data_IF_284429843736
#
_entry.id   IF_284429843736
#
_cell.length_a   1.000
_cell.length_b   1.000
_cell.length_c   1.000
_cell.angle_alpha   90.00
_cell.angle_beta   90.00
_cell.angle_gamma   90.00
#
_symmetry.space_group_name_H-M   'P 1'
#
loop_
_entity.id
_entity.type
_entity.pdbx_description
1 polymer ?
#
# COMPACT_ATOMS: atom_id res chain seq x y z
N UNK A 1 -33.68 -22.51 11.41
CA UNK A 1 -32.30 -23.22 10.82
C UNK A 1 -32.08 -21.81 9.44
N UNK A 2 -31.55 -21.16 9.52
CA UNK A 2 -31.12 -20.19 8.36
C UNK A 2 -30.09 -20.07 8.05
N UNK A 3 -29.45 -20.63 6.72
CA UNK A 3 -28.36 -20.75 6.76
C UNK A 3 -27.58 -18.77 5.97
N UNK A 4 -26.86 -18.80 6.92
CA UNK A 4 -26.13 -17.26 6.87
C UNK A 4 -24.98 -17.95 6.09
N UNK A 5 -25.21 -17.70 4.95
CA UNK A 5 -23.99 -17.29 4.17
C UNK A 5 -22.93 -16.41 4.89
N UNK A 6 -21.61 -16.46 4.88
CA UNK A 6 -21.09 -15.01 5.08
C UNK A 6 -20.47 -14.42 3.91
N UNK A 7 -20.82 -13.54 3.41
CA UNK A 7 -20.23 -12.57 2.42
C UNK A 7 -19.40 -11.92 2.80
N UNK A 8 -18.29 -12.35 2.03
CA UNK A 8 -16.75 -11.73 2.34
C UNK A 8 -17.07 -9.76 2.40
N UNK A 9 -16.35 -9.40 2.84
CA UNK A 9 -16.41 -7.90 3.00
C UNK A 9 -16.16 -7.49 2.02
N UNK A 10 -16.00 -6.73 1.45
CA UNK A 10 -15.20 -5.83 0.01
C UNK A 10 -14.50 -5.11 0.66
N UNK A 11 -13.45 -5.41 0.81
CA UNK A 11 -12.42 -4.18 0.96
C UNK A 11 -12.54 -2.77 0.30
N UNK A 12 -12.73 -1.28 1.11
CA UNK A 12 -12.67 -0.19 0.45
C UNK A 12 -12.09 0.21 -0.69
N UNK A 13 -11.25 -1.05 -0.99
CA UNK A 13 -10.34 -1.01 -2.56
C UNK A 13 -11.17 -0.95 -3.93
N UNK A 14 -12.49 -0.81 -3.55
CA UNK A 14 -12.99 -1.27 -5.02
C UNK A 14 -13.96 -0.12 -5.57
N UNK A 15 -13.36 1.07 -5.19
CA UNK A 15 -14.14 2.39 -5.82
C UNK A 15 -13.79 2.12 -7.67
N UNK A 16 -13.79 1.65 -8.53
CA UNK A 16 -13.60 2.40 -9.54
C UNK A 16 -15.20 2.35 -10.50
N UNK A 17 -15.26 2.89 -11.87
CA UNK A 17 -16.55 2.67 -12.62
C UNK A 17 -16.62 1.71 -12.74
N UNK A 18 -18.10 0.89 -12.42
CA UNK A 18 -18.65 -0.24 -12.35
C UNK A 18 -18.81 -0.46 -14.12
N UNK A 19 -17.97 -1.03 -14.90
CA UNK A 19 -18.58 -1.90 -16.28
C UNK A 19 -19.22 -3.02 -16.51
N UNK A 20 -20.47 -3.19 -16.64
CA UNK A 20 -21.38 -4.12 -16.26
C UNK A 20 -21.14 -5.45 -17.04
N UNK A 21 -20.31 -6.31 -16.49
CA UNK A 21 -19.53 -7.87 -16.71
C UNK A 21 -19.22 -8.44 -15.56
N UNK A 22 -20.25 -9.64 -14.96
CA UNK A 22 -19.76 -10.02 -13.56
C UNK A 22 -18.12 -11.15 -13.99
N UNK A 23 -17.34 -10.42 -13.39
CA UNK A 23 -15.70 -10.86 -13.28
C UNK A 23 -15.58 -12.23 -13.47
N UNK A 24 -15.28 -12.91 -14.12
CA UNK A 24 -14.27 -14.27 -14.82
C UNK A 24 -14.27 -14.62 -13.26
N UNK A 25 -14.84 -16.19 -13.50
CA UNK A 25 -14.16 -16.96 -11.96
C UNK A 25 -13.06 -17.94 -12.04
N UNK A 26 -12.08 -17.85 -11.27
CA UNK A 26 -10.89 -18.89 -10.71
C UNK A 26 -11.14 -19.02 -9.44
N UNK A 27 -10.70 -20.35 -9.94
CA UNK A 27 -10.78 -21.48 -8.89
C UNK A 27 -9.05 -21.91 -8.85
N UNK A 28 -9.00 -21.94 -7.21
CA UNK A 28 -7.94 -21.97 -5.99
C UNK A 28 -7.89 -22.78 -5.55
N UNK A 29 -7.27 -24.37 -5.59
CA UNK A 29 -6.89 -25.55 -4.97
C UNK A 29 -6.08 -25.39 -3.93
N UNK A 30 -5.30 -25.62 -3.06
CA UNK A 30 -4.07 -25.29 -1.92
C UNK A 30 -4.02 -25.47 -0.84
N UNK A 31 -2.91 -26.15 0.22
CA UNK A 31 -2.79 -25.89 1.67
C UNK A 31 -3.20 -24.03 1.92
N UNK A 32 -4.22 -24.17 2.95
CA UNK A 32 -4.43 -22.61 3.71
C UNK A 32 -2.99 -22.27 4.65
N UNK A 33 -2.22 -22.81 4.30
CA UNK A 33 -1.00 -22.33 5.29
C UNK A 33 -0.07 -22.55 4.42
N UNK A 34 0.49 -22.55 3.35
CA UNK A 34 0.84 -23.35 2.05
C UNK A 34 1.17 -21.52 1.62
N UNK A 35 3.10 -20.83 1.82
CA UNK A 35 3.29 -19.74 1.21
C UNK A 35 2.91 -19.57 -0.16
N UNK A 36 3.06 -20.86 -1.11
CA UNK A 36 2.96 -21.03 -2.37
C UNK A 36 1.31 -20.40 -2.42
N UNK A 37 0.81 -21.25 -2.10
CA UNK A 37 -0.80 -20.76 -1.90
C UNK A 37 -1.30 -19.34 -2.05
N UNK A 38 -0.81 -19.08 -0.71
CA UNK A 38 -1.11 -17.31 -0.28
C UNK A 38 -0.40 -16.54 -1.24
N UNK A 39 0.76 -16.68 -2.44
CA UNK A 39 1.09 -15.71 -3.28
C UNK A 39 0.66 -15.70 -4.13
N UNK A 40 -0.06 -17.00 -4.74
CA UNK A 40 -1.35 -16.73 -5.54
C UNK A 40 -2.69 -16.44 -5.60
N UNK A 41 -2.85 -16.84 -4.20
CA UNK A 41 -3.77 -15.92 -3.74
C UNK A 41 -4.03 -14.30 -3.75
N UNK A 42 -2.98 -13.54 -3.05
CA UNK A 42 -2.65 -12.61 -3.67
C UNK A 42 -2.68 -12.03 -5.12
N UNK A 43 -2.28 -12.67 -5.72
CA UNK A 43 -1.35 -12.81 -7.38
C UNK A 43 -3.32 -12.58 -8.01
N UNK A 44 -4.58 -13.42 -7.77
CA UNK A 44 -5.61 -13.76 -8.34
C UNK A 44 -6.31 -12.29 -7.77
N UNK A 45 -5.96 -11.97 -5.95
CA UNK A 45 -7.07 -10.62 -5.87
C UNK A 45 -6.63 -9.29 -6.27
N UNK A 46 -5.60 -9.71 -6.89
CA UNK A 46 -4.58 -8.29 -7.60
C UNK A 46 -5.23 -8.07 -9.48
N UNK A 47 -6.18 -9.41 -9.77
CA UNK A 47 -6.76 -9.20 -11.31
C UNK A 47 -8.30 -9.46 -11.10
N UNK A 48 -8.41 -8.40 -11.55
CA UNK A 48 -10.04 -8.47 -12.39
C UNK A 48 -10.78 -9.25 -12.23
N UNK A 49 -10.94 -10.50 -11.22
CA UNK A 49 -11.26 -11.91 -11.35
C UNK A 49 -12.12 -11.96 -10.46
N UNK A 50 -12.91 -12.99 -9.55
CA UNK A 50 -13.44 -13.80 -8.87
C UNK A 50 -12.47 -14.69 -8.02
N UNK A 51 -11.85 -14.66 -7.28
CA UNK A 51 -11.19 -15.93 -6.70
C UNK A 51 -12.48 -16.93 -6.35
N UNK A 52 -12.41 -18.09 -6.31
CA UNK A 52 -12.94 -19.06 -6.12
C UNK A 52 -11.91 -19.91 -4.85
N UNK A 53 -11.70 -19.82 -3.73
CA UNK A 53 -10.70 -20.57 -3.18
C UNK A 53 -11.46 -21.69 -2.33
N UNK A 54 -10.57 -23.09 -2.46
CA UNK A 54 -11.16 -24.44 -2.28
C UNK A 54 -9.66 -24.65 -1.31
N UNK A 55 -9.69 -24.36 -0.07
CA UNK A 55 -9.11 -25.17 0.66
C UNK A 55 -8.32 -26.80 0.52
N UNK A 56 -7.53 -27.31 0.14
CA UNK A 56 -7.20 -28.70 -0.21
C UNK A 56 -5.66 -29.08 0.35
N UNK A 57 -5.96 -30.27 0.73
CA UNK A 57 -4.26 -30.60 1.61
C UNK A 57 -4.04 -32.00 0.52
N UNK A 58 -4.81 -32.15 -0.75
CA UNK A 58 -4.86 -33.53 -1.34
C UNK A 58 -3.54 -33.39 -2.45
N UNK A 59 -3.04 -31.46 -2.77
CA UNK A 59 -2.24 -31.52 -3.59
C UNK A 59 -1.30 -31.09 -3.00
N UNK A 60 -0.23 -31.24 -3.14
CA UNK A 60 1.22 -30.61 -2.16
C UNK A 60 1.97 -29.78 -2.86
N UNK A 61 1.06 -28.95 -4.68
CA UNK A 61 1.27 -27.95 -5.39
C UNK A 61 0.00 -27.33 -5.29
N UNK A 62 -0.02 -25.87 -5.14
CA UNK A 62 -1.14 -25.12 -5.48
C UNK A 62 -1.55 -25.61 -6.84
N UNK A 63 -3.33 -25.42 -7.45
CA UNK A 63 -3.42 -25.52 -8.37
C UNK A 63 -4.65 -24.54 -8.58
N UNK A 64 -4.67 -23.99 -9.96
CA UNK A 64 -5.04 -22.85 -10.37
C UNK A 64 -6.15 -23.69 -11.66
N UNK A 65 -7.37 -23.58 -12.01
CA UNK A 65 -8.31 -23.88 -12.46
C UNK A 65 -9.14 -22.63 -13.05
N UNK A 66 -9.00 -22.82 -14.80
CA UNK A 66 -10.12 -21.44 -15.00
C UNK A 66 -10.56 -21.68 -16.61
N UNK A 67 -11.74 -22.21 -16.48
CA UNK A 67 -12.54 -22.60 -17.95
C UNK A 67 -12.03 -24.00 -17.84
N UNK A 68 -11.53 -24.48 -19.29
CA UNK A 68 -10.84 -25.74 -19.58
C UNK A 68 -9.65 -26.14 -19.00
N UNK A 69 -8.87 -24.88 -18.90
CA UNK A 69 -7.42 -25.15 -18.10
C UNK A 69 -7.02 -25.12 -16.85
N UNK A 70 -6.10 -25.84 -16.44
CA UNK A 70 -5.92 -26.88 -15.29
C UNK A 70 -4.16 -26.68 -15.39
N UNK A 71 -4.06 -25.76 -14.34
CA UNK A 71 -2.53 -25.21 -14.27
C UNK A 71 -1.93 -25.34 -12.96
N UNK A 72 -0.85 -26.53 -12.58
CA UNK A 72 -0.46 -27.17 -11.13
C UNK A 72 1.27 -26.79 -11.52
N UNK A 73 1.63 -26.40 -9.81
CA UNK A 73 3.24 -26.16 -10.33
C UNK A 73 3.65 -25.30 -9.46
N UNK A 74 4.82 -24.51 -9.99
CA UNK A 74 5.36 -23.60 -9.16
C UNK A 74 4.63 -22.37 -9.04
N UNK A 75 4.91 -21.23 -8.45
CA UNK A 75 4.47 -20.07 -7.73
C UNK A 75 4.61 -19.36 -9.38
N UNK A 76 5.69 -19.37 -10.03
CA UNK A 76 6.11 -18.61 -11.04
C UNK A 76 5.87 -19.33 -12.36
N UNK A 77 5.43 -19.85 -12.65
CA UNK A 77 4.72 -20.95 -13.71
C UNK A 77 3.37 -20.33 -13.37
N UNK A 78 2.49 -20.53 -12.07
CA UNK A 78 1.39 -19.75 -12.03
C UNK A 78 0.67 -18.17 -12.40
N UNK A 79 1.90 -17.92 -11.83
CA UNK A 79 1.53 -16.38 -12.19
C UNK A 79 2.21 -15.82 -13.36
N UNK A 80 2.97 -16.55 -14.13
CA UNK A 80 3.10 -16.51 -15.68
C UNK A 80 1.79 -16.77 -16.79
N UNK A 81 1.08 -17.92 -15.92
CA UNK A 81 -0.27 -17.98 -16.63
C UNK A 81 -1.21 -17.19 -16.50
N UNK A 82 -1.30 -16.90 -15.28
CA UNK A 82 -2.29 -15.57 -14.51
C UNK A 82 -1.93 -14.34 -15.31
N UNK A 83 -0.73 -13.78 -15.74
CA UNK A 83 -0.39 -12.54 -16.72
C UNK A 83 -0.76 -12.80 -17.95
N UNK A 84 -0.66 -14.05 -18.51
CA UNK A 84 -1.42 -14.17 -19.99
C UNK A 84 -2.42 -14.38 -19.85
N UNK A 85 -3.51 -14.89 -19.38
CA UNK A 85 -4.69 -14.86 -19.25
C UNK A 85 -5.68 -13.46 -18.83
N UNK A 86 -5.13 -12.83 -17.87
CA UNK A 86 -5.24 -11.73 -17.20
C UNK A 86 -4.14 -10.83 -17.24
N UNK A 87 -3.94 -10.26 -18.77
CA UNK A 87 -2.77 -9.40 -18.69
C UNK A 87 -2.59 -8.13 -17.29
N UNK A 88 -3.95 -7.25 -17.32
CA UNK A 88 -3.83 -6.23 -16.17
C UNK A 88 -4.75 -6.69 -15.32
N UNK A 89 -3.85 -5.94 -13.92
CA UNK A 89 -3.05 -5.14 -13.80
C UNK A 89 -1.65 -6.17 -13.95
N UNK A 90 -0.27 -6.21 -14.30
CA UNK A 90 0.71 -6.58 -14.30
C UNK A 90 1.07 -6.94 -13.10
N UNK A 91 1.47 -8.38 -12.60
CA UNK A 91 1.55 -9.17 -12.12
C UNK A 91 3.14 -8.78 -11.23
N UNK A 92 3.85 -9.19 -12.43
CA UNK A 92 5.31 -9.00 -12.32
C UNK A 92 5.87 -7.70 -12.59
N UNK A 93 6.89 -6.92 -12.11
CA UNK A 93 7.59 -5.77 -12.72
C UNK A 93 8.49 -5.71 -14.08
N UNK A 94 7.77 -5.59 -14.97
CA UNK A 94 8.78 -5.62 -16.26
C UNK A 94 10.00 -4.96 -16.32
N UNK A 95 10.79 -5.72 -16.39
CA UNK A 95 12.38 -5.32 -16.79
C UNK A 95 12.48 -3.69 -16.88
N UNK A 96 11.63 -3.25 -18.06
CA UNK A 96 11.92 -1.38 -18.18
C UNK A 96 11.37 -0.77 -16.93
N UNK A 97 10.15 -1.30 -16.47
CA UNK A 97 9.59 -0.74 -14.88
C UNK A 97 10.58 -0.67 -13.67
N UNK A 98 11.42 -2.34 -13.66
CA UNK A 98 12.40 -2.12 -12.55
C UNK A 98 13.50 -1.32 -12.78
N UNK A 99 13.82 -0.88 -14.04
CA UNK A 99 14.56 0.24 -14.36
C UNK A 99 14.26 1.74 -14.31
N UNK A 100 12.54 1.73 -13.76
CA UNK A 100 12.45 2.70 -13.75
C UNK A 100 12.18 3.83 -11.83
N UNK A 101 12.11 2.11 -11.26
CA UNK A 101 12.50 2.12 -9.68
C UNK A 101 13.79 2.29 -9.61
N UNK A 102 14.25 3.11 -8.66
CA UNK A 102 15.64 3.39 -8.66
C UNK A 102 16.34 2.00 -7.64
N UNK A 103 15.65 1.11 -7.32
CA UNK A 103 15.72 -0.29 -6.92
C UNK A 103 14.94 -1.28 -7.33
N UNK A 104 15.33 -1.79 -8.66
CA UNK A 104 14.54 -2.44 -9.84
C UNK A 104 15.56 -4.04 -9.31
N UNK A 105 15.79 -4.65 -8.18
CA UNK A 105 15.90 -5.49 -7.65
C UNK A 105 17.70 -5.08 -7.49
N UNK A 106 17.43 -4.46 -6.21
CA UNK A 106 18.72 -3.84 -5.68
C UNK A 106 19.80 -5.50 -5.21
N UNK A 107 20.90 -5.40 -5.51
CA UNK A 107 22.32 -6.52 -5.79
C UNK A 107 22.06 -7.40 -4.39
N UNK A 108 23.09 -8.46 -3.81
CA UNK A 108 22.72 -9.61 -3.04
C UNK A 108 23.31 -8.40 -1.85
N UNK A 109 24.43 -7.63 -2.30
CA UNK A 109 24.80 -6.66 -1.44
C UNK A 109 23.77 -6.11 -0.76
N UNK A 110 22.66 -5.62 -1.13
CA UNK A 110 22.15 -4.91 0.01
C UNK A 110 21.50 -5.06 0.99
N UNK A 111 21.50 -4.50 2.61
CA UNK A 111 20.80 -4.44 3.17
C UNK A 111 19.75 -4.91 3.18
N UNK A 112 19.21 -6.11 4.06
CA UNK A 112 17.50 -6.43 3.71
C UNK A 112 16.64 -5.33 4.43
N UNK A 113 17.11 -4.40 5.45
CA UNK A 113 16.25 -3.12 5.96
C UNK A 113 15.83 -1.83 5.00
N UNK A 114 16.69 -1.93 3.68
CA UNK A 114 16.51 -1.42 2.74
C UNK A 114 15.68 -1.35 1.93
N UNK A 115 15.25 -2.78 1.73
CA UNK A 115 14.22 -2.96 1.12
C UNK A 115 12.65 -3.42 1.85
N UNK A 116 12.56 -3.10 3.38
CA UNK A 116 11.67 -3.45 4.18
C UNK A 116 11.57 -1.63 4.21
N UNK A 117 12.20 -0.71 3.74
CA UNK A 117 11.84 0.94 3.97
C UNK A 117 11.51 0.93 2.36
N UNK A 118 12.30 0.87 1.48
CA UNK A 118 11.76 0.99 0.13
C UNK A 118 10.20 0.26 0.26
N UNK A 119 9.69 -1.08 0.79
CA UNK A 119 8.38 -1.44 0.61
C UNK A 119 7.45 -0.84 1.34
N UNK A 120 7.66 0.09 2.42
CA UNK A 120 7.09 0.66 3.31
C UNK A 120 6.64 2.10 2.13
N UNK A 121 7.52 2.80 1.88
CA UNK A 121 7.28 3.93 0.78
C UNK A 121 6.07 3.16 -0.38
N UNK A 122 6.61 2.13 -0.82
CA UNK A 122 5.60 1.84 -1.79
C UNK A 122 4.05 1.34 -1.39
N UNK A 123 3.94 1.20 -0.10
CA UNK A 123 2.70 0.78 0.50
C UNK A 123 1.77 2.34 1.15
N UNK A 124 2.59 3.37 1.80
CA UNK A 124 2.28 4.70 1.81
C UNK A 124 1.79 5.36 0.86
N UNK A 125 2.82 5.12 -0.35
CA UNK A 125 2.52 6.00 -1.61
C UNK A 125 1.38 5.53 -2.22
N UNK A 126 1.00 4.08 -2.19
CA UNK A 126 -0.41 3.85 -2.91
C UNK A 126 -1.56 3.99 -2.26
N UNK A 127 -1.72 4.14 -0.50
CA UNK A 127 -2.58 4.46 -0.01
C UNK A 127 -2.71 6.31 -0.24
N UNK A 128 -1.65 7.18 0.02
CA UNK A 128 -1.76 8.52 -0.44
C UNK A 128 -2.36 8.56 -1.73
N UNK A 129 -2.20 7.95 -3.00
CA UNK A 129 -2.72 7.58 -3.87
C UNK A 129 -4.06 7.80 -4.68
N UNK A 130 -4.56 6.63 -3.30
CA UNK A 130 -6.03 6.24 -3.03
C UNK A 130 -6.63 6.94 -2.40
N UNK A 131 -5.89 7.52 -1.65
CA UNK A 131 -6.86 8.32 -0.44
C UNK A 131 -7.15 9.91 -1.29
N UNK A 132 -6.35 10.34 -2.35
CA UNK A 132 -7.13 11.89 -2.96
C UNK A 132 -7.87 11.36 -4.28
N UNK A 133 -7.45 10.02 -4.66
CA UNK A 133 -8.86 10.20 -5.73
C UNK A 133 -10.34 9.83 -5.02
N UNK A 134 -10.03 9.22 -3.85
CA UNK A 134 -11.41 8.98 -3.20
C UNK A 134 -11.90 10.73 -2.55
N UNK A 135 -11.26 11.71 -2.29
CA UNK A 135 -11.51 12.88 -2.46
C UNK A 135 -11.71 13.81 -3.38
N UNK A 136 -11.40 13.53 -4.44
CA UNK A 136 -11.29 13.62 -5.99
C UNK A 136 -13.26 13.35 -6.50
N UNK A 137 -13.17 11.62 -6.14
CA UNK A 137 -14.55 11.79 -6.47
C UNK A 137 -15.67 12.35 -5.60
N UNK A 138 -15.29 12.32 -4.38
CA UNK A 138 -16.20 13.02 -2.77
C UNK A 138 -16.23 14.18 -3.40
N UNK A 139 -15.59 14.79 -4.34
CA UNK A 139 -15.56 16.07 -4.53
C UNK A 139 -16.51 16.33 -5.81
N UNK A 140 -16.20 15.77 -6.68
CA UNK A 140 -16.90 15.46 -7.79
C UNK A 140 -18.59 15.41 -7.95
N UNK A 141 -18.81 14.74 -7.03
CA UNK A 141 -20.00 14.44 -6.29
C UNK A 141 -20.81 15.22 -5.81
N UNK A 142 -20.19 16.32 -4.83
CA UNK A 142 -20.45 17.44 -4.06
C UNK A 142 -20.76 17.00 -2.58
N UNK A 143 -20.79 15.48 -2.52
CA UNK A 143 -21.35 14.79 -1.06
C UNK A 143 -23.07 14.51 -1.27
N UNK A 144 -23.70 14.86 -2.51
CA UNK A 144 -24.84 14.71 -2.11
C UNK A 144 -25.46 12.96 -3.34
N UNK A 145 -24.43 12.85 -4.20
CA UNK A 145 -24.69 11.54 -4.94
C UNK A 145 -24.30 10.12 -3.86
N UNK A 146 -24.82 9.26 -4.19
CA UNK A 146 -24.16 7.92 -3.54
C UNK A 146 -23.16 7.94 -4.11
N UNK A 147 -22.29 7.19 -4.15
CA UNK A 147 -21.03 6.50 -4.91
C UNK A 147 -21.09 5.35 -4.64
N UNK A 148 -19.71 4.22 -3.93
CA UNK A 148 -20.21 2.88 -3.76
C UNK A 148 -21.14 3.03 -3.07
N UNK A 149 -21.77 1.82 -3.66
CA UNK A 149 -22.91 0.94 -2.88
C UNK A 149 -22.48 0.43 -1.27
N UNK A 150 -21.52 -0.04 -1.74
CA UNK A 150 -20.68 -0.80 -0.49
C UNK A 150 -20.10 0.81 0.56
N UNK A 151 -20.17 1.70 0.47
CA UNK A 151 -19.80 2.66 1.27
C UNK A 151 -20.78 3.01 2.18
N UNK A 152 -22.13 3.01 1.67
CA UNK A 152 -23.15 3.61 2.64
C UNK A 152 -24.02 4.53 2.21
N UNK A 153 -23.96 5.30 3.26
CA UNK A 153 -24.77 7.19 3.02
C UNK A 153 -23.51 7.96 3.09
N UNK A 154 -23.29 9.09 2.32
CA UNK A 154 -22.46 10.05 2.19
C UNK A 154 -22.05 10.29 3.80
N UNK A 155 -22.02 10.27 4.69
CA UNK A 155 -21.78 9.96 6.46
C UNK A 155 -21.11 8.87 6.43
N UNK A 156 -21.67 8.03 6.28
CA UNK A 156 -20.91 6.54 6.22
C UNK A 156 -19.30 6.77 5.71
N UNK A 157 -19.87 6.95 4.62
CA UNK A 157 -18.30 7.43 3.23
C UNK A 157 -17.37 8.13 4.19
N UNK A 158 -17.87 9.52 4.58
CA UNK A 158 -16.88 10.05 4.88
C UNK A 158 -16.29 9.75 6.22
N UNK A 159 -17.06 8.66 6.81
CA UNK A 159 -16.36 8.09 8.49
C UNK A 159 -15.20 6.82 7.62
N UNK A 160 -15.83 6.52 6.89
CA UNK A 160 -14.52 5.17 6.28
C UNK A 160 -13.50 5.47 5.65
N UNK A 161 -13.81 6.63 5.40
CA UNK A 161 -12.76 7.24 4.60
C UNK A 161 -11.50 7.95 5.99
N UNK A 162 -12.03 8.58 6.94
CA UNK A 162 -11.78 9.56 8.23
C UNK A 162 -10.83 8.06 8.69
N UNK A 163 -11.18 6.56 9.00
CA UNK A 163 -10.68 5.35 9.22
C UNK A 163 -9.44 5.28 8.49
N UNK A 164 -9.37 4.92 7.16
CA UNK A 164 -8.90 4.55 6.45
C UNK A 164 -7.26 5.58 6.44
N UNK A 165 -7.80 7.02 6.77
CA UNK A 165 -6.68 8.15 6.78
C UNK A 165 -6.02 7.63 8.04
N UNK A 166 -6.64 7.12 9.32
CA UNK A 166 -6.04 7.20 10.51
C UNK A 166 -5.52 5.72 10.25
N UNK A 167 -5.49 5.37 9.64
CA UNK A 167 -4.59 3.98 9.48
C UNK A 167 -3.20 3.97 8.67
N UNK A 168 -3.81 5.05 7.69
CA UNK A 168 -2.11 5.45 7.08
C UNK A 168 -1.55 6.17 7.47
N UNK A 169 -1.82 6.99 8.63
CA UNK A 169 -1.39 8.61 9.67
C UNK A 169 -0.77 7.55 10.55
N UNK A 170 -0.68 6.23 10.60
CA UNK A 170 -0.20 5.64 11.64
C UNK A 170 0.93 4.94 11.34
N UNK A 171 0.62 4.15 9.98
CA UNK A 171 1.87 3.36 9.23
C UNK A 171 2.65 4.80 9.10
N UNK A 172 3.02 5.62 8.59
CA UNK A 172 3.28 7.16 8.31
C UNK A 172 4.16 7.34 9.55
N UNK A 173 3.65 7.04 10.97
CA UNK A 173 4.36 7.70 12.17
C UNK A 173 5.00 6.68 12.39
N UNK A 174 4.98 5.73 12.49
CA UNK A 174 5.72 4.30 12.75
C UNK A 174 6.75 4.10 11.81
N UNK A 175 6.48 4.47 10.39
CA UNK A 175 7.66 4.72 9.33
C UNK A 175 8.92 5.65 10.10
N UNK A 176 8.10 6.84 9.92
CA UNK A 176 8.92 7.83 10.52
C UNK A 176 9.79 7.87 11.64
N UNK A 177 9.45 7.06 12.62
CA UNK A 177 9.54 6.59 14.14
C UNK A 177 10.97 5.51 13.76
N UNK A 178 10.60 5.13 12.87
CA UNK A 178 11.75 3.90 12.81
C UNK A 178 12.97 4.21 11.73
N UNK A 179 12.69 4.50 11.11
CA UNK A 179 13.46 5.36 10.37
C UNK A 179 15.01 6.42 11.55
N UNK A 180 14.13 7.22 12.26
CA UNK A 180 14.71 7.99 13.39
C UNK A 180 15.26 7.61 14.19
N UNK A 181 15.07 6.50 14.55
CA UNK A 181 15.07 5.46 15.73
C UNK A 181 16.27 4.27 15.06
N UNK A 182 16.51 3.71 14.09
CA UNK A 182 17.36 3.06 14.01
C UNK A 182 17.85 3.34 12.75
N UNK A 183 17.26 3.58 11.73
CA UNK A 183 18.47 3.91 10.59
C UNK A 183 19.26 4.94 10.32
N UNK A 184 18.63 6.10 10.58
CA UNK A 184 19.29 7.47 11.16
C UNK A 184 19.91 7.16 12.09
N UNK A 185 20.35 6.86 12.89
CA UNK A 185 20.99 6.64 14.05
C UNK A 185 22.19 5.97 13.73
N UNK A 186 22.40 4.63 12.84
CA UNK A 186 23.23 4.33 12.46
C UNK A 186 24.23 5.27 11.13
N UNK A 187 23.01 5.72 10.03
CA UNK A 187 23.87 6.75 9.32
C UNK A 187 24.62 8.00 9.97
N UNK A 188 24.12 8.43 11.08
CA UNK A 188 24.60 9.36 11.89
C UNK A 188 25.97 8.86 12.88
N UNK A 189 25.95 8.05 13.00
CA UNK A 189 27.13 7.34 13.61
C UNK A 189 28.55 7.08 12.67
N UNK A 190 28.03 7.29 11.87
CA UNK A 190 29.10 7.38 10.28
C UNK A 190 29.37 8.30 9.86
N UNK A 191 28.84 9.33 9.73
CA UNK A 191 28.73 10.69 9.29
C UNK A 191 27.53 11.68 10.08
N UNK A 192 28.07 12.77 10.88
CA UNK A 192 26.93 13.54 11.56
C UNK A 192 26.54 14.54 10.78
N UNK A 193 25.09 14.75 10.39
CA UNK A 193 24.48 15.45 10.09
C UNK A 193 23.92 15.00 8.22
N UNK A 194 23.99 13.80 8.59
CA UNK A 194 23.47 13.04 6.82
C UNK A 194 22.10 13.27 7.15
N UNK A 195 21.25 12.81 7.81
CA UNK A 195 19.80 12.64 7.81
C UNK A 195 19.04 13.72 8.29
N UNK A 196 20.14 14.90 8.46
CA UNK A 196 19.30 15.79 9.17
C UNK A 196 18.04 16.96 8.17
N UNK A 197 18.35 16.52 7.04
CA UNK A 197 17.10 17.30 6.32
C UNK A 197 16.12 16.44 6.10
N UNK A 198 16.00 14.89 6.15
CA UNK A 198 14.82 14.01 6.29
C UNK A 198 14.39 14.20 7.49
N UNK A 199 14.83 14.50 8.52
CA UNK A 199 14.25 14.77 9.75
C UNK A 199 13.71 15.61 10.29
N UNK A 200 14.13 17.34 9.26
CA UNK A 200 13.35 18.27 9.53
C UNK A 200 11.84 18.36 8.48
N UNK A 201 12.15 17.42 7.16
CA UNK A 201 11.00 17.13 6.63
C UNK A 201 9.94 16.25 7.15
N UNK A 202 10.50 15.35 8.36
CA UNK A 202 9.31 14.74 8.84
C UNK A 202 8.82 15.56 9.85
N UNK A 203 9.41 16.89 10.30
CA UNK A 203 8.89 17.68 11.46
C UNK A 203 8.12 18.47 10.91
N UNK A 204 8.25 18.52 9.58
CA UNK A 204 7.33 19.49 8.83
C UNK A 204 6.24 18.95 8.12
N UNK A 205 6.24 17.32 7.82
CA UNK A 205 4.89 16.56 7.49
C UNK A 205 3.91 16.70 8.55
N UNK A 206 4.48 16.59 9.61
CA UNK A 206 3.59 16.21 10.89
C UNK A 206 2.41 17.24 11.42
N UNK A 207 2.55 18.51 11.25
CA UNK A 207 1.50 19.81 10.88
C UNK A 207 0.15 19.07 9.73
N UNK A 208 0.80 18.96 8.77
CA UNK A 208 -0.41 19.13 7.16
C UNK A 208 -0.85 17.25 7.77
N UNK A 209 -0.29 16.41 8.30
CA UNK A 209 -0.87 15.04 8.19
C UNK A 209 -2.09 15.47 9.49
N UNK A 210 -1.95 16.28 10.33
CA UNK A 210 -2.93 16.20 11.95
C UNK A 210 -3.74 17.27 11.09
N UNK A 211 -3.38 18.12 10.41
CA UNK A 211 -4.58 19.36 9.48
C UNK A 211 -5.76 18.64 8.50
N UNK A 212 -5.07 17.41 7.76
CA UNK A 212 -5.84 16.70 7.29
C UNK A 212 -6.69 15.75 8.08
N UNK A 213 -6.42 15.32 9.30
CA UNK A 213 -6.99 14.43 10.12
C UNK A 213 -8.28 15.17 11.05
N UNK A 214 -7.93 16.65 11.48
CA UNK A 214 -8.93 17.16 11.92
C UNK A 214 -9.99 17.92 10.79
N UNK A 215 -9.58 18.13 9.68
CA UNK A 215 -10.63 18.69 8.52
C UNK A 215 -11.47 16.99 8.34
N UNK A 216 -10.83 16.34 8.51
CA UNK A 216 -12.04 14.90 8.20
C UNK A 216 -12.97 14.94 8.98
N UNK A 217 -12.46 15.06 10.85
CA UNK A 217 -13.30 15.11 11.54
C UNK A 217 -14.84 15.85 11.59
N UNK A 218 -14.07 17.44 10.88
CA UNK A 218 -14.90 18.70 11.15
C UNK A 218 -16.11 17.92 9.52
N UNK A 219 -15.71 17.55 8.53
CA UNK A 219 -16.41 17.17 7.68
C UNK A 219 -17.39 16.05 8.03
N UNK A 220 -17.08 15.14 8.58
CA UNK A 220 -17.89 13.34 9.22
C UNK A 220 -19.27 14.62 10.43
N UNK A 221 -19.75 15.45 10.24
CA UNK A 221 -20.57 16.08 11.47
C UNK A 221 -21.40 17.50 10.25
N UNK A 222 -20.75 17.50 9.42
CA UNK A 222 -21.15 18.26 8.37
C UNK A 222 -22.72 17.99 7.92
N UNK A 223 -23.25 18.81 7.16
CA UNK A 223 -24.60 18.72 6.47
C UNK A 223 -23.75 18.18 5.09
N UNK A 224 -24.23 16.72 4.49
CA UNK A 224 -23.40 16.65 3.04
C UNK A 224 -23.91 17.42 1.93
N UNK A 225 -23.38 17.85 1.23
CA UNK A 225 -24.00 18.99 0.03
C UNK A 225 -24.05 20.19 0.30
N UNK A 226 -23.89 20.68 1.83
CA UNK A 226 -24.28 22.30 2.03
C UNK A 226 -22.56 22.78 1.16
N UNK A 227 -22.86 24.11 0.93
CA UNK A 227 -21.86 24.95 0.45
C UNK A 227 -20.58 24.91 0.92
N UNK A 228 -20.55 25.05 2.76
CA UNK A 228 -19.75 24.85 3.55
C UNK A 228 -18.99 23.13 3.33
N UNK A 229 -19.37 22.12 3.08
CA UNK A 229 -19.07 21.02 3.58
C UNK A 229 -18.14 20.59 2.11
N UNK A 230 -18.91 21.56 0.50
CA UNK A 230 -18.02 21.21 -0.28
C UNK A 230 -16.69 22.75 -0.07
N UNK A 231 -16.94 23.63 0.06
CA UNK A 231 -15.54 24.34 0.31
C UNK A 231 -13.97 23.55 1.19
N UNK A 232 -15.00 22.60 2.45
CA UNK A 232 -14.43 22.26 2.95
C UNK A 232 -13.28 20.85 2.63
N UNK A 233 -14.05 20.07 1.71
CA UNK A 233 -13.54 19.21 1.17
C UNK A 233 -12.81 19.35 -0.01
N UNK A 234 -12.98 20.71 -0.64
CA UNK A 234 -11.96 21.36 -1.55
C UNK A 234 -10.92 22.01 -0.80
N UNK A 235 -10.97 22.06 0.34
CA UNK A 235 -9.56 22.50 1.41
C UNK A 235 -8.86 21.18 1.46
N UNK A 236 -9.90 19.99 1.99
CA UNK A 236 -9.15 18.59 2.32
C UNK A 236 -8.19 17.93 1.01
N UNK A 237 -8.98 18.05 -0.07
CA UNK A 237 -8.22 17.71 -1.14
C UNK A 237 -7.49 18.64 -1.52
N UNK A 238 -7.13 19.62 -1.63
CA UNK A 238 -6.03 20.62 -1.38
C UNK A 238 -4.51 20.20 -1.01
N UNK A 239 -4.58 19.39 0.83
CA UNK A 239 -3.99 19.44 1.81
C UNK A 239 -3.64 18.17 1.72
N UNK A 240 -4.43 17.25 0.68
CA UNK A 240 -4.19 15.36 0.46
C UNK A 240 -3.02 15.79 -1.25
N UNK A 241 -3.26 16.40 -1.84
CA UNK A 241 -2.78 17.32 -2.58
C UNK A 241 -1.51 17.65 -2.45
N UNK A 242 -1.21 18.30 -1.88
CA UNK A 242 0.47 18.88 -0.84
C UNK A 242 1.16 17.55 -0.29
N UNK A 243 0.20 16.74 -0.08
CA UNK A 243 0.82 15.47 1.05
C UNK A 243 1.23 14.59 0.04
N UNK A 244 0.16 13.89 -1.15
CA UNK A 244 0.17 13.62 -2.01
C UNK A 244 1.42 13.82 -3.25
N UNK A 245 1.72 13.11 -4.18
CA UNK A 245 2.13 13.26 -5.91
C UNK A 245 1.32 13.79 -6.46
N UNK A 246 1.57 14.81 -7.83
CA UNK A 246 0.40 14.87 -9.06
C UNK A 246 2.02 15.11 -10.34
N UNK A 247 2.41 13.78 -11.28
CA UNK A 247 3.26 13.97 -11.87
C UNK A 247 1.83 14.48 -13.16
N UNK A 248 1.44 15.71 -13.20
CA UNK A 248 1.04 16.45 -14.34
C UNK A 248 2.12 17.57 -14.85
N UNK A 249 2.85 17.18 -16.06
CA UNK A 249 3.08 17.92 -17.44
C UNK A 249 2.03 18.18 -17.77
N UNK A 250 1.36 19.63 -17.39
CA UNK A 250 0.05 20.17 -18.01
C UNK A 250 1.15 20.67 -19.67
N UNK A 251 0.80 20.30 -20.40
CA UNK A 251 0.93 20.93 -21.32
C UNK A 251 -0.60 22.17 -21.98
N UNK A 252 0.49 23.20 -21.52
CA UNK A 252 -0.85 24.38 -21.29
C UNK A 252 -0.67 24.94 -22.97
N UNK A 253 -1.70 24.61 -23.64
CA UNK A 253 -2.25 25.40 -24.70
C UNK A 253 -3.22 26.36 -24.55
N UNK A 254 -2.68 27.37 -24.80
CA UNK A 254 -4.12 28.82 -24.73
C UNK A 254 -4.12 29.16 -23.30
N UNK A 255 -4.11 30.11 -23.08
CA UNK A 255 -4.12 31.73 -22.93
C UNK A 255 -5.76 31.53 -21.57
N UNK A 256 -5.59 31.62 -20.57
CA UNK A 256 -6.15 32.41 -19.77
C UNK A 256 -5.16 32.05 -18.32
N UNK A 257 -5.45 33.59 -17.37
CA UNK A 257 -4.50 33.71 -16.14
C UNK A 257 -5.41 32.81 -14.80
N UNK A 258 -5.17 31.55 -14.93
CA UNK A 258 -5.64 30.12 -13.74
C UNK A 258 -4.74 31.16 -12.59
N UNK A 259 -4.66 30.76 -11.57
CA UNK A 259 -3.85 31.09 -10.02
C UNK A 259 -2.96 29.60 -10.51
N UNK A 260 -1.63 29.47 -10.75
CA UNK A 260 -0.93 28.69 -10.07
C UNK A 260 -0.82 27.98 -9.06
N UNK A 261 -1.43 27.25 -8.31
CA UNK A 261 -1.09 26.79 -7.30
C UNK A 261 -0.11 25.68 -7.17
N UNK A 262 0.64 26.29 -7.05
CA UNK A 262 2.23 25.58 -6.94
C UNK A 262 1.88 24.47 -5.77
N UNK A 263 1.43 23.02 -5.70
CA UNK A 263 1.55 22.18 -4.56
C UNK A 263 2.91 21.68 -4.30
N UNK A 264 3.29 21.37 -3.48
CA UNK A 264 4.81 21.24 -2.99
C UNK A 264 4.44 19.99 -2.88
N UNK A 265 5.01 18.56 -3.74
CA UNK A 265 4.81 17.04 -3.17
C UNK A 265 5.84 16.70 -2.75
N UNK A 266 5.42 16.71 -0.86
CA UNK A 266 6.13 16.81 -0.02
C UNK A 266 6.37 14.91 0.49
N UNK A 267 5.78 14.28 0.70
CA UNK A 267 5.56 12.61 0.94
C UNK A 267 6.80 11.74 -0.05
N UNK A 268 6.65 12.46 -1.29
CA UNK A 268 6.96 11.72 -1.89
C UNK A 268 8.65 12.18 -3.00
N UNK A 269 8.86 13.15 -2.62
CA UNK A 269 10.16 14.01 -2.86
C UNK A 269 10.62 13.45 -1.65
N UNK A 270 10.62 13.12 -0.71
CA UNK A 270 10.97 12.98 0.81
C UNK A 270 11.80 11.26 0.24
N UNK A 271 10.47 10.42 -0.22
CA UNK A 271 11.18 9.16 -0.17
C UNK A 271 11.82 8.93 -1.35
N UNK A 272 11.63 9.83 -2.52
CA UNK A 272 12.80 9.71 -3.68
C UNK A 272 14.08 10.34 -3.25
N UNK A 273 14.25 10.91 -2.51
CA UNK A 273 15.89 11.72 -1.77
C UNK A 273 16.51 10.40 -0.56
N UNK A 274 15.72 10.30 -0.27
CA UNK A 274 15.67 8.84 0.86
C UNK A 274 16.21 7.97 -0.13
N UNK A 275 15.84 7.17 -0.72
CA UNK A 275 15.85 6.35 -1.74
C UNK A 275 17.00 6.57 -2.56
N UNK A 276 17.45 7.61 -3.24
CA UNK A 276 18.54 8.54 -3.99
C UNK A 276 19.66 8.57 -3.15
N UNK A 277 19.65 8.91 -2.32
CA UNK A 277 20.52 9.84 -1.60
C UNK A 277 21.12 9.03 -0.16
N UNK A 278 19.82 8.36 0.46
CA UNK A 278 20.21 8.13 2.46
C UNK A 278 20.36 6.42 1.80
N UNK A 279 19.48 5.93 1.58
CA UNK A 279 19.48 4.28 1.46
C UNK A 279 20.69 3.48 0.92
N UNK A 280 21.20 4.39 -0.28
CA UNK A 280 22.33 3.33 -0.80
C UNK A 280 23.56 3.80 0.54
N UNK A 281 23.60 4.71 1.25
CA UNK A 281 24.44 4.97 2.43
C UNK A 281 24.61 3.55 3.28
N UNK A 282 23.49 3.04 3.30
CA UNK A 282 23.13 2.01 4.14
C UNK A 282 24.60 0.62 3.92
N UNK A 283 24.25 0.31 2.63
CA UNK A 283 25.38 -0.31 2.01
C UNK A 283 26.76 -0.01 2.42
N UNK A 284 27.18 0.99 2.28
CA UNK A 284 28.56 2.01 2.73
C UNK A 284 29.05 1.93 4.50
N UNK A 285 27.53 1.10 4.98
CA UNK A 285 28.07 1.15 6.56
C UNK A 285 28.59 -0.11 6.85
N UNK A 286 28.88 -0.58 6.03
CA UNK A 286 29.60 -1.96 6.14
C UNK A 286 29.23 -3.10 7.10
N UNK A 287 27.98 -3.48 7.22
CA UNK A 287 27.53 -3.99 8.58
C UNK A 287 27.45 -5.71 8.21
N UNK A 288 28.27 -6.14 9.13
CA UNK A 288 28.55 -7.77 9.12
C UNK A 288 26.88 -8.60 9.31
N UNK A 289 26.46 -9.46 8.97
CA UNK A 289 24.88 -10.22 8.48
C UNK A 289 24.49 -10.07 10.22
N UNK A 290 25.07 -10.35 11.72
CA UNK A 290 24.62 -10.46 13.05
C UNK A 290 23.87 -8.72 12.80
N UNK A 291 24.88 -7.61 12.66
CA UNK A 291 24.11 -6.45 12.66
C UNK A 291 22.77 -5.93 11.86
N UNK A 292 23.51 -6.55 10.26
CA UNK A 292 21.84 -6.36 9.67
C UNK A 292 20.74 -7.43 10.12
N UNK A 293 21.12 -8.72 10.40
CA UNK A 293 20.01 -9.43 11.64
C UNK A 293 19.27 -8.42 12.38
N UNK A 294 19.97 -7.71 13.15
CA UNK A 294 20.14 -6.76 14.38
C UNK A 294 18.76 -5.70 13.81
N UNK A 295 19.34 -4.69 13.58
CA UNK A 295 18.65 -3.51 12.49
C UNK A 295 17.54 -4.13 11.82
N UNK A 296 17.61 -5.22 11.01
CA UNK A 296 16.12 -5.61 10.72
C UNK A 296 14.76 -5.78 11.59
N UNK A 297 15.38 -6.67 12.38
CA UNK A 297 14.72 -7.02 13.57
C UNK A 297 13.93 -5.65 14.77
N UNK A 298 14.97 -5.16 15.03
CA UNK A 298 14.79 -3.20 15.18
C UNK A 298 13.92 -2.49 14.57
N UNK A 299 14.20 -2.61 13.21
CA UNK A 299 12.95 -1.77 12.41
C UNK A 299 11.73 -2.50 12.27
N UNK A 300 11.62 -3.95 12.34
CA UNK A 300 10.47 -4.52 12.29
C UNK A 300 9.55 -4.34 13.55
N UNK A 301 10.15 -4.02 15.04
CA UNK A 301 10.00 -4.18 16.29
C UNK A 301 9.42 -2.55 16.38
N UNK A 302 9.78 -1.56 15.75
CA UNK A 302 9.66 -0.42 15.61
C UNK A 302 7.93 -0.05 14.80
N UNK A 303 7.91 -1.21 14.45
CA UNK A 303 6.62 -1.02 13.60
C UNK A 303 5.26 -2.07 13.87
N UNK A 304 5.36 -2.29 14.82
CA UNK A 304 4.72 -2.95 16.02
C UNK A 304 3.23 -3.00 15.39
N UNK A 305 2.53 -1.97 15.24
CA UNK A 305 1.24 -1.39 15.22
C UNK A 305 0.99 -1.92 13.76
N UNK A 306 1.73 -1.66 12.94
CA UNK A 306 1.67 -1.85 11.29
C UNK A 306 1.85 -3.86 10.89
N UNK A 307 2.34 -4.12 11.83
CA UNK A 307 2.75 -5.91 11.59
C UNK A 307 1.91 -6.34 12.84
N UNK A 308 0.64 -5.66 13.03
CA UNK A 308 -0.51 -6.30 14.30
C UNK A 308 -1.98 -5.84 13.29
N UNK A 309 -2.17 -5.25 13.93
CA UNK A 309 -3.91 -4.92 13.66
C UNK A 309 -4.11 -3.65 12.06
N UNK A 310 -3.01 -3.65 11.72
CA UNK A 310 -2.62 -2.67 10.28
C UNK A 310 -2.16 -3.46 9.38
N UNK A 311 -1.68 -4.82 9.46
CA UNK A 311 -0.98 -5.27 9.23
C UNK A 311 -1.74 -5.58 7.32
N UNK A 312 -3.16 -6.47 7.35
CA UNK A 312 -3.81 -6.20 6.11
C UNK A 312 -3.86 -4.68 5.42
N UNK A 313 -3.72 -3.37 6.27
CA UNK A 313 -4.06 -2.34 5.49
C UNK A 313 -2.52 -2.10 5.03
N UNK A 314 -1.43 -2.45 5.15
CA UNK A 314 -0.14 -2.12 5.07
C UNK A 314 0.26 -3.27 3.32
N UNK A 315 -0.22 -4.48 3.74
CA UNK A 315 -0.02 -5.61 2.87
C UNK A 315 -1.36 -4.91 1.59
N UNK A 316 -2.10 -4.16 1.56
CA UNK A 316 -2.92 -3.60 0.29
C UNK A 316 -2.48 -2.52 -0.60
N UNK A 317 -1.47 -2.01 0.40
CA UNK A 317 -0.58 -0.95 -0.47
C UNK A 317 0.26 -1.99 -1.58
N UNK A 318 0.97 -3.04 -1.62
CA UNK A 318 1.89 -3.40 -1.83
C UNK A 318 1.28 -4.52 -3.40
N UNK A 319 2.49 -4.44 -4.43
CA UNK A 319 2.05 -5.33 -5.54
C UNK A 319 2.22 -7.18 -4.76
N UNK A 320 1.53 -8.08 -5.90
CA UNK A 320 1.93 -9.41 -4.60
C UNK A 320 3.59 -10.25 -4.38
N UNK A 321 3.99 -9.42 -5.64
CA UNK A 321 5.57 -10.24 -5.53
C UNK A 321 6.32 -9.36 -3.93
N UNK A 322 6.18 -7.67 -4.26
CA UNK A 322 6.17 -7.08 -2.98
C UNK A 322 6.07 -7.52 -1.57
N UNK A 323 4.56 -7.50 -1.56
CA UNK A 323 3.95 -8.15 -0.55
C UNK A 323 4.45 -9.28 -0.03
N UNK A 324 5.01 -10.65 -0.92
CA UNK A 324 5.25 -12.01 -0.06
C UNK A 324 6.47 -11.66 -0.27
N UNK A 325 7.21 -10.92 -0.98
CA UNK A 325 9.30 -9.82 -0.14
C UNK A 325 8.92 -9.55 0.83
N UNK A 326 8.02 -8.55 1.34
CA UNK A 326 7.75 -8.15 3.18
C UNK A 326 7.39 -9.29 3.76
N UNK A 327 6.75 -9.55 3.50
CA UNK A 327 6.35 -11.55 4.27
C UNK A 327 7.44 -12.22 4.64
N UNK A 328 7.86 -12.69 3.74
CA UNK A 328 9.77 -13.24 3.42
C UNK A 328 10.45 -12.26 4.71
N UNK A 329 10.64 -11.54 4.86
CA UNK A 329 11.33 -10.81 5.34
C UNK A 329 10.79 -10.81 7.10
N UNK A 330 9.50 -10.57 7.38
CA UNK A 330 9.05 -10.70 8.63
C UNK A 330 9.08 -12.10 9.36
N UNK A 331 8.52 -13.01 8.19
CA UNK A 331 8.71 -14.26 8.79
C UNK A 331 10.01 -15.08 8.93
N UNK A 332 11.09 -14.20 8.73
CA UNK A 332 12.33 -14.62 9.38
C UNK A 332 12.42 -14.35 10.66
N UNK A 333 11.35 -13.52 11.20
CA UNK A 333 11.38 -13.12 12.86
C UNK A 333 10.33 -13.25 13.67
N UNK A 334 9.69 -14.39 13.45
CA UNK A 334 7.89 -14.33 13.87
C UNK A 334 7.81 -16.05 13.85
N UNK A 335 6.99 -16.05 15.09
CA UNK A 335 7.01 -17.74 15.17
C UNK A 335 5.67 -18.22 14.28
N UNK A 336 5.69 -19.68 13.85
CA UNK A 336 4.89 -20.19 13.17
C UNK A 336 3.60 -19.72 13.20
N UNK A 337 2.93 -19.68 14.36
CA UNK A 337 1.71 -19.26 15.02
C UNK A 337 1.97 -18.13 14.27
N UNK A 338 2.45 -17.03 14.56
CA UNK A 338 2.14 -15.51 14.33
C UNK A 338 2.49 -15.36 12.62
N UNK A 339 2.88 -15.81 12.11
CA UNK A 339 3.16 -16.56 10.48
C UNK A 339 2.08 -17.00 9.80
N UNK A 340 1.25 -18.22 10.51
CA UNK A 340 0.40 -18.70 9.87
C UNK A 340 -0.65 -17.38 10.48
N UNK A 341 -1.06 -16.81 10.91
CA UNK A 341 -2.06 -15.81 11.37
C UNK A 341 -1.98 -14.66 10.22
N UNK A 342 -0.21 -13.84 10.17
CA UNK A 342 -0.59 -13.06 9.22
C UNK A 342 -0.74 -13.49 7.74
N UNK A 343 -0.44 -14.68 7.47
CA UNK A 343 -0.30 -15.31 6.13
C UNK A 343 -2.41 -14.77 6.19
N UNK A 344 -3.05 -15.62 6.62
CA UNK A 344 -4.60 -15.22 6.84
C UNK A 344 -4.68 -13.93 6.83
N UNK A 345 -4.04 -12.97 7.60
CA UNK A 345 -5.20 -11.58 7.22
C UNK A 345 -4.69 -10.80 5.87
N UNK A 346 -3.66 -11.71 5.06
CA UNK A 346 -2.99 -10.83 4.22
C UNK A 346 -4.43 -11.17 3.10
N UNK A 347 -5.11 -12.61 3.25
CA UNK A 347 -5.63 -13.32 1.95
C UNK A 347 -7.08 -13.35 2.35
N UNK A 348 -7.71 -13.28 3.61
CA UNK A 348 -8.62 -13.71 4.50
C UNK A 348 -9.35 -12.48 4.94
#
# INVERSE_FOLDING_TARGET
MGNCYSSVKKSPAEIAPEMVKSPPVVKLYGPRDSFATSHIRLAILYKPVKLQYVPSDAHENPTVVYQSDVVSGSVEEILRYLDSKFPDPPLAVNAATALSSIWGWCGEATPTVVWVVVLQHRSINWHLERMVKWAEDLEARGGKAKGDPSMGSPRMEVKKFGKSYSHLLQVMLEHAQMEETVLFQILESQDRGLCKSANEEHGSHLPIMNGIKEQIKTMAVMNPGSPEYQETLAYLLSRLKLLRVSKYTVTVTSIDPVYYFFCQDKCRSHFEEEERELLPLMEAAEMNKSQQEKVLQQSLEAMRETHSHLYRFFMEGLRPDDAMHYFGLIKRYCDTVRVSLMLHMMVD
#
